data_IF_840133666008
#
_entry.id   IF_840133666008
#
_cell.length_a   1.000
_cell.length_b   1.000
_cell.length_c   1.000
_cell.angle_alpha   90.00
_cell.angle_beta   90.00
_cell.angle_gamma   90.00
#
_symmetry.space_group_name_H-M   'P 1'
#
loop_
_entity.id
_entity.type
_entity.pdbx_description
1 polymer ?
#
# COMPACT_ATOMS: atom_id res chain seq x y z
N UNK A 1 -19.96 45.87 -17.39
CA UNK A 1 -18.71 45.03 -17.84
C UNK A 1 -17.68 44.75 -16.83
N UNK A 2 -17.24 45.97 -15.62
CA UNK A 2 -16.68 44.95 -14.24
C UNK A 2 -17.69 43.91 -13.59
N UNK A 3 -18.35 44.02 -13.32
CA UNK A 3 -18.76 42.66 -12.68
C UNK A 3 -18.43 41.56 -13.89
N UNK A 4 -19.11 41.32 -14.85
CA UNK A 4 -18.74 40.23 -15.51
C UNK A 4 -17.25 39.68 -15.97
N UNK A 5 -16.42 40.65 -15.73
CA UNK A 5 -14.72 40.31 -15.31
C UNK A 5 -14.68 40.09 -13.77
N UNK A 6 -15.49 39.98 -13.13
CA UNK A 6 -14.68 39.68 -11.96
C UNK A 6 -15.14 38.41 -11.79
N UNK A 7 -16.61 37.88 -12.10
CA UNK A 7 -16.99 36.68 -11.94
C UNK A 7 -16.09 36.06 -12.83
N UNK A 8 -15.73 36.08 -14.06
CA UNK A 8 -15.20 35.23 -15.16
C UNK A 8 -13.42 34.73 -14.26
N UNK A 9 -12.90 36.59 -13.52
CA UNK A 9 -11.68 35.79 -12.98
C UNK A 9 -12.28 35.12 -11.74
N UNK A 10 -12.86 34.98 -10.95
CA UNK A 10 -13.27 33.82 -9.92
C UNK A 10 -13.66 32.72 -10.31
N UNK A 11 -14.22 32.14 -11.33
CA UNK A 11 -14.44 30.89 -11.95
C UNK A 11 -12.97 30.62 -12.73
N UNK A 12 -12.16 31.28 -13.41
CA UNK A 12 -10.96 30.61 -13.76
C UNK A 12 -9.56 30.20 -12.56
N UNK A 13 -10.10 31.19 -11.46
CA UNK A 13 -8.99 31.34 -10.10
C UNK A 13 -9.57 29.88 -9.37
N UNK A 14 -11.03 29.35 -9.16
CA UNK A 14 -11.48 28.29 -8.63
C UNK A 14 -11.35 27.13 -9.78
N UNK A 15 -10.79 27.24 -11.22
CA UNK A 15 -10.69 26.25 -12.03
C UNK A 15 -8.95 25.66 -11.76
N UNK A 16 -8.76 26.65 -11.60
CA UNK A 16 -6.97 26.81 -11.60
C UNK A 16 -6.91 25.86 -10.18
N UNK A 17 -7.80 26.53 -8.94
CA UNK A 17 -7.49 25.80 -7.22
C UNK A 17 -8.26 24.28 -7.50
N UNK A 18 -8.90 24.34 -8.11
CA UNK A 18 -9.31 22.67 -8.57
C UNK A 18 -8.73 21.71 -9.12
N UNK A 19 -7.74 22.24 -10.32
CA UNK A 19 -7.09 21.51 -10.92
C UNK A 19 -5.51 20.98 -10.24
N UNK A 20 -5.17 22.47 -9.65
CA UNK A 20 -3.78 21.97 -8.55
C UNK A 20 -3.89 20.94 -7.79
N UNK A 21 -5.33 21.28 -6.93
CA UNK A 21 -5.74 20.62 -5.81
C UNK A 21 -5.40 18.98 -6.29
N UNK A 22 -6.63 18.46 -7.26
CA UNK A 22 -5.98 17.42 -8.00
C UNK A 22 -5.36 16.50 -8.25
N UNK A 23 -4.09 17.45 -9.28
CA UNK A 23 -2.79 16.81 -9.37
C UNK A 23 -1.69 16.92 -8.67
N UNK A 24 -1.77 17.91 -7.47
CA UNK A 24 -0.66 17.98 -6.70
C UNK A 24 -0.89 17.56 -5.08
N UNK A 25 -2.35 18.43 -4.62
CA UNK A 25 -2.25 18.38 -2.81
C UNK A 25 -3.02 16.59 -2.95
N UNK A 26 -3.90 16.27 -3.96
CA UNK A 26 -4.55 14.78 -3.53
C UNK A 26 -3.50 13.75 -3.50
N UNK A 27 -2.70 13.81 -4.29
CA UNK A 27 -2.08 12.59 -4.67
C UNK A 27 -0.68 12.60 -3.27
N UNK A 28 -0.18 13.75 -2.79
CA UNK A 28 0.60 14.16 -2.05
C UNK A 28 0.40 13.38 -0.40
N UNK A 29 -1.13 14.46 -0.36
CA UNK A 29 -1.88 13.93 0.71
C UNK A 29 -2.07 12.40 1.40
N UNK A 30 -2.80 11.88 0.18
CA UNK A 30 -2.83 10.11 -0.25
C UNK A 30 -1.61 9.07 -0.04
N UNK A 31 -0.97 10.10 -0.44
CA UNK A 31 0.85 9.03 -0.06
C UNK A 31 1.30 9.17 1.05
N UNK A 32 1.49 10.61 2.20
CA UNK A 32 1.69 10.49 3.64
C UNK A 32 0.93 9.67 4.23
N UNK A 33 -0.16 9.68 4.14
CA UNK A 33 -1.85 9.27 5.37
C UNK A 33 -0.93 7.79 5.30
N UNK A 34 -1.12 7.31 3.71
CA UNK A 34 -1.09 5.46 3.49
C UNK A 34 0.07 5.43 3.51
N UNK A 35 0.88 5.94 3.43
CA UNK A 35 2.96 5.16 3.20
C UNK A 35 2.78 4.09 3.98
N UNK A 36 2.37 4.08 5.22
CA UNK A 36 2.59 2.89 6.03
C UNK A 36 2.00 1.98 5.95
N UNK A 37 0.85 2.20 5.87
CA UNK A 37 -0.21 0.93 5.56
C UNK A 37 0.24 0.19 4.45
N UNK A 38 0.23 0.95 3.17
CA UNK A 38 0.61 0.29 2.19
C UNK A 38 2.06 -0.49 2.15
N UNK A 39 2.83 0.24 3.27
CA UNK A 39 4.32 -0.78 3.21
C UNK A 39 4.17 -2.34 3.84
N UNK A 40 3.17 -1.92 4.93
CA UNK A 40 2.59 -3.12 5.70
C UNK A 40 1.95 -4.16 5.01
N UNK A 41 0.84 -3.75 4.35
CA UNK A 41 0.22 -4.56 3.49
C UNK A 41 0.79 -5.31 2.15
N UNK A 42 2.25 -4.32 1.46
CA UNK A 42 2.97 -4.84 0.85
C UNK A 42 3.94 -6.14 1.18
N UNK A 43 4.21 -6.01 2.99
CA UNK A 43 5.04 -7.15 3.39
C UNK A 43 4.37 -8.19 3.80
N UNK A 44 3.11 -8.30 4.30
CA UNK A 44 2.05 -9.32 4.75
C UNK A 44 1.58 -9.77 3.36
N UNK A 45 1.15 -9.07 2.17
CA UNK A 45 0.97 -9.88 0.39
C UNK A 45 1.87 -10.57 0.45
N UNK A 46 3.11 -10.31 0.32
CA UNK A 46 4.73 -10.95 0.31
C UNK A 46 4.84 -12.50 0.83
N UNK A 47 4.45 -12.35 2.38
CA UNK A 47 4.76 -13.41 3.20
C UNK A 47 3.76 -14.07 2.85
N UNK A 48 2.43 -13.81 2.73
CA UNK A 48 1.33 -14.63 2.32
C UNK A 48 1.61 -15.54 0.95
N UNK A 49 1.69 -14.77 0.34
CA UNK A 49 2.27 -15.61 -1.00
C UNK A 49 3.77 -16.57 -1.03
N UNK A 50 4.70 -16.36 -0.50
CA UNK A 50 5.66 -17.21 0.30
C UNK A 50 4.89 -18.05 0.69
N UNK A 51 4.40 -18.17 2.02
CA UNK A 51 3.78 -18.89 2.65
C UNK A 51 2.75 -19.81 2.32
N UNK A 52 1.98 -19.98 0.69
CA UNK A 52 0.94 -20.20 0.70
C UNK A 52 2.06 -21.29 -0.64
N UNK A 53 3.18 -20.59 -1.23
CA UNK A 53 3.40 -21.16 -1.81
C UNK A 53 4.19 -22.18 -1.38
N UNK A 54 4.92 -22.60 -0.22
CA UNK A 54 5.39 -23.54 0.42
C UNK A 54 4.38 -24.95 1.21
N UNK A 55 3.44 -23.69 1.93
CA UNK A 55 2.23 -25.04 2.09
C UNK A 55 1.53 -25.84 1.16
N UNK A 56 1.38 -25.22 0.10
CA UNK A 56 0.94 -26.27 -1.43
C UNK A 56 1.43 -27.32 -1.64
N UNK A 57 3.18 -27.44 -1.26
CA UNK A 57 4.08 -28.30 -1.89
C UNK A 57 3.60 -29.45 -0.39
N UNK A 58 2.84 -28.82 0.42
CA UNK A 58 2.54 -29.84 1.65
C UNK A 58 1.74 -30.97 1.87
N UNK A 59 1.40 -32.03 1.98
CA UNK A 59 0.13 -32.63 1.39
C UNK A 59 -0.73 -32.64 2.72
N UNK A 60 -0.73 -31.44 3.31
CA UNK A 60 -2.13 -30.92 4.37
C UNK A 60 -3.06 -29.72 4.52
N UNK A 61 -4.17 -30.38 3.96
CA UNK A 61 -5.37 -29.64 3.68
C UNK A 61 -5.83 -28.81 4.51
N UNK A 62 -5.56 -28.98 6.12
CA UNK A 62 -5.70 -27.99 6.72
C UNK A 62 -4.81 -27.02 7.09
N UNK A 63 -3.54 -27.01 6.69
CA UNK A 63 -2.55 -25.94 6.51
C UNK A 63 -2.73 -25.31 5.35
N UNK A 64 -3.18 -25.87 4.12
CA UNK A 64 -3.67 -25.25 2.88
C UNK A 64 -4.56 -24.35 2.50
N UNK A 65 -5.92 -24.56 3.52
CA UNK A 65 -7.07 -23.65 3.77
C UNK A 65 -6.72 -22.42 4.56
N UNK A 66 -5.66 -22.70 5.50
CA UNK A 66 -5.06 -21.66 6.47
C UNK A 66 -4.35 -20.51 5.62
N UNK A 67 -3.56 -21.18 4.32
CA UNK A 67 -2.72 -20.11 3.77
C UNK A 67 -3.24 -19.95 2.92
N UNK A 68 -4.66 -19.96 2.25
CA UNK A 68 -5.60 -19.82 1.02
C UNK A 68 -6.27 -18.56 2.28
N UNK A 69 -6.42 -18.61 3.27
CA UNK A 69 -6.83 -17.21 4.23
C UNK A 69 -6.26 -15.94 4.36
N UNK A 70 -5.22 -16.37 4.72
CA UNK A 70 -3.89 -15.45 4.46
C UNK A 70 -3.73 -14.54 3.25
N UNK A 71 -4.07 -15.86 1.79
CA UNK A 71 -4.03 -14.47 0.70
C UNK A 71 -5.29 -13.21 0.99
N UNK A 72 -6.19 -13.24 1.45
CA UNK A 72 -6.70 -11.94 2.04
C UNK A 72 -5.86 -10.88 1.97
N UNK A 73 -4.56 -10.81 2.83
CA UNK A 73 -4.04 -9.42 3.22
C UNK A 73 -3.13 -9.35 1.60
N UNK A 74 -3.37 -10.30 0.62
CA UNK A 74 -3.17 -9.54 -1.44
C UNK A 74 -4.26 -8.89 -1.61
N UNK A 75 -5.42 -9.16 -1.18
CA UNK A 75 -6.95 -8.33 -1.60
C UNK A 75 -6.80 -6.89 -1.01
N UNK A 76 -6.46 -6.94 0.60
CA UNK A 76 -6.54 -5.23 0.72
C UNK A 76 -5.38 -4.36 0.66
N UNK A 77 -4.01 -5.44 0.04
CA UNK A 77 -2.97 -4.89 -0.67
C UNK A 77 -3.32 -4.30 -1.92
N UNK A 78 -3.89 -5.14 -2.80
CA UNK A 78 -4.20 -4.44 -3.77
C UNK A 78 -5.78 -3.59 -4.33
N UNK A 79 -6.72 -3.56 -3.34
CA UNK A 79 -7.56 -2.59 -2.60
C UNK A 79 -7.30 -1.37 -2.12
N UNK A 80 -5.80 -1.12 -1.79
CA UNK A 80 -5.08 0.04 -1.11
C UNK A 80 -3.96 0.71 -2.39
N UNK A 81 -3.52 0.10 -2.96
CA UNK A 81 -3.23 -0.12 -4.12
C UNK A 81 -3.64 0.94 -5.12
N UNK A 82 -4.62 0.56 -5.74
CA UNK A 82 -5.86 0.86 -6.28
C UNK A 82 -6.23 2.35 -5.62
N UNK A 83 -6.83 2.51 -4.56
CA UNK A 83 -7.57 3.60 -4.19
C UNK A 83 -6.00 4.42 -4.30
N UNK A 84 -4.82 4.49 -3.77
CA UNK A 84 -3.73 5.27 -4.12
C UNK A 84 -3.42 5.73 -5.54
N UNK A 85 -3.39 4.79 -6.18
CA UNK A 85 -3.21 4.94 -7.81
C UNK A 85 -4.78 5.73 -8.75
N UNK A 86 -5.83 5.66 -7.97
CA UNK A 86 -7.05 6.28 -8.82
C UNK A 86 -6.96 8.49 -7.70
N UNK A 87 -6.44 8.40 -6.72
CA UNK A 87 -5.96 9.81 -6.47
C UNK A 87 -5.12 10.18 -6.51
N UNK A 88 -3.87 9.30 -7.72
CA UNK A 88 -3.62 10.50 -8.37
C UNK A 88 -1.88 9.68 -8.29
N UNK A 89 -1.37 9.31 -7.10
CA UNK A 89 0.07 8.44 -7.42
C UNK A 89 -0.09 7.69 -8.02
N UNK A 90 1.67 8.03 -8.72
CA UNK A 90 2.30 7.27 -10.02
C UNK A 90 2.75 6.10 -9.65
N UNK A 91 2.09 4.45 -10.52
CA UNK A 91 2.63 3.27 -10.30
C UNK A 91 4.32 3.41 -9.83
N UNK A 92 5.47 4.04 -10.67
CA UNK A 92 6.71 4.17 -10.23
C UNK A 92 6.95 4.86 -8.74
N UNK A 93 6.12 5.57 -8.19
CA UNK A 93 6.55 5.80 -6.60
C UNK A 93 5.37 4.72 -5.68
N UNK A 94 4.67 4.06 -5.83
CA UNK A 94 4.19 3.00 -5.36
C UNK A 94 4.96 1.91 -5.51
N UNK A 95 5.34 0.98 -6.57
CA UNK A 95 6.55 0.22 -6.65
C UNK A 95 7.72 0.59 -5.98
N UNK A 96 8.29 1.61 -5.90
CA UNK A 96 9.32 2.17 -4.79
C UNK A 96 9.21 2.43 -3.50
N UNK A 97 7.78 2.63 -3.27
CA UNK A 97 7.68 2.51 -1.72
C UNK A 97 7.50 0.94 -1.70
N UNK A 98 7.34 0.03 -2.32
CA UNK A 98 6.78 -0.99 -2.55
C UNK A 98 8.40 -1.84 -1.87
N UNK A 99 9.57 -1.49 -2.71
CA UNK A 99 10.60 -2.03 -2.81
C UNK A 99 11.43 -1.60 -1.60
N UNK A 100 11.34 -0.47 -0.78
CA UNK A 100 11.66 0.10 0.53
C UNK A 100 10.93 -1.05 1.81
N UNK A 101 9.71 -1.25 1.39
CA UNK A 101 9.22 -2.50 2.24
C UNK A 101 9.58 -3.80 2.30
N UNK A 102 9.67 -4.17 1.49
CA UNK A 102 10.28 -5.58 0.57
C UNK A 102 11.52 -5.36 1.33
N UNK A 103 12.60 -4.56 0.95
CA UNK A 103 14.47 -4.74 0.79
C UNK A 103 14.83 -3.74 2.25
N UNK A 104 14.27 -3.08 2.87
CA UNK A 104 14.21 -2.22 4.01
C UNK A 104 13.76 -2.85 5.22
N UNK A 105 12.65 -2.74 5.33
CA UNK A 105 11.61 -3.14 6.19
C UNK A 105 11.62 -5.00 6.80
N UNK A 106 12.12 -5.80 5.60
CA UNK A 106 11.57 -6.68 5.74
C UNK A 106 13.27 -7.69 7.18
N UNK A 107 12.35 -7.93 8.16
CA UNK A 107 13.22 -8.30 9.16
C UNK A 107 13.11 -9.88 8.87
N UNK A 108 13.64 -10.90 8.67
CA UNK A 108 13.88 -12.18 8.65
C UNK A 108 13.00 -12.96 9.89
N UNK A 109 12.22 -13.72 9.47
CA UNK A 109 10.96 -14.29 10.94
C UNK A 109 11.89 -14.76 11.87
N UNK A 110 13.39 -15.40 11.45
CA UNK A 110 14.25 -15.84 12.32
C UNK A 110 14.95 -14.87 13.22
N UNK A 111 15.44 -13.59 12.56
CA UNK A 111 16.15 -12.46 13.72
C UNK A 111 14.69 -12.35 14.33
N UNK A 112 13.63 -12.02 14.17
CA UNK A 112 12.49 -11.82 15.19
C UNK A 112 12.35 -12.78 16.35
N UNK A 113 12.27 -14.24 15.71
CA UNK A 113 11.73 -15.15 16.91
C UNK A 113 12.96 -15.17 17.22
N UNK A 114 13.83 -15.23 17.37
CA UNK A 114 15.16 -15.28 18.10
C UNK A 114 15.13 -14.87 19.48
N UNK A 115 14.33 -13.78 19.44
CA UNK A 115 14.06 -13.36 20.99
C UNK A 115 13.27 -13.97 21.94
N UNK A 116 12.31 -14.73 21.04
CA UNK A 116 10.67 -15.48 21.21
C UNK A 116 11.02 -17.07 21.53
N UNK A 117 12.50 -17.60 21.01
CA UNK A 117 12.64 -18.65 21.65
C UNK A 117 13.31 -19.07 22.83
N UNK A 118 13.03 -19.65 23.62
CA UNK A 118 13.34 -20.04 24.96
C UNK A 118 14.98 -21.30 24.42
N UNK A 119 15.59 -20.97 25.14
CA UNK A 119 17.05 -20.90 25.08
C UNK A 119 17.27 -22.27 25.91
N UNK A 120 17.20 -22.34 26.61
CA UNK A 120 16.88 -23.08 27.66
C UNK A 120 15.88 -23.63 28.81
N UNK A 121 15.74 -24.89 28.99
CA UNK A 121 13.95 -25.17 29.51
C UNK A 121 14.59 -25.61 30.75
#
# INVERSE_FOLDING_TARGET
>A
MKVLNITFKLCVIIFVIGYVSREYLIPEYTYYTNKSEYMKLTLKCAHAMDSNWYIEQQQNDALKKSSELQLLDCHDYDKLRKQMLSNGISEYRLSALGLVALEIHQKPAEELAKHHKFRER
#
